data_IF_031097290799
#
_entry.id   IF_031097290799
#
_cell.length_a   1.000
_cell.length_b   1.000
_cell.length_c   1.000
_cell.angle_alpha   90.00
_cell.angle_beta   90.00
_cell.angle_gamma   90.00
#
_symmetry.space_group_name_H-M   'P 1'
#
loop_
_entity.id
_entity.type
_entity.pdbx_description
1 polymer ?
#
# COMPACT_ATOMS: atom_id res chain seq x y z
N UNK A 1 -3.05 -3.25 -11.10
CA UNK A 1 -4.02 -2.32 -10.82
C UNK A 1 -3.55 -1.62 -9.59
N UNK A 2 -3.19 -0.31 -9.52
CA UNK A 2 -2.66 0.42 -8.23
C UNK A 2 -4.37 0.62 -7.56
N UNK A 3 -3.77 -0.06 -6.16
CA UNK A 3 -4.70 0.29 -4.93
C UNK A 3 -4.98 1.23 -3.70
N UNK A 4 -3.87 1.59 -3.48
CA UNK A 4 -3.16 2.76 -2.74
C UNK A 4 -2.10 3.57 -3.65
N UNK A 5 -2.22 4.77 -2.86
CA UNK A 5 -0.93 5.73 -3.32
C UNK A 5 -1.19 7.03 -2.71
N UNK A 6 -0.23 6.86 -1.64
CA UNK A 6 0.16 8.27 -1.36
C UNK A 6 1.29 8.22 -1.10
N UNK A 7 2.10 9.42 -0.22
CA UNK A 7 3.56 9.76 0.29
C UNK A 7 3.81 9.09 1.05
N UNK A 8 5.11 8.84 1.19
CA UNK A 8 6.01 7.75 2.60
C UNK A 8 4.99 8.67 3.67
N UNK A 9 4.97 9.53 4.01
CA UNK A 9 4.49 10.54 5.68
C UNK A 9 3.02 10.04 5.37
N UNK A 10 2.14 10.11 4.88
CA UNK A 10 0.51 9.77 5.02
C UNK A 10 0.91 8.12 4.36
N UNK A 11 1.42 7.22 4.20
CA UNK A 11 1.81 5.70 3.78
C UNK A 11 1.80 5.13 6.03
N UNK A 12 2.74 5.79 6.09
CA UNK A 12 3.64 5.34 7.77
C UNK A 12 2.05 5.55 8.65
N UNK A 13 1.57 7.07 8.19
CA UNK A 13 0.37 7.59 8.91
C UNK A 13 -0.53 6.88 9.08
N UNK A 14 -1.27 6.41 8.01
CA UNK A 14 -2.56 5.17 7.59
C UNK A 14 -2.21 4.08 8.15
N UNK A 15 -0.73 3.36 8.17
CA UNK A 15 -0.16 2.60 9.03
C UNK A 15 -0.97 2.57 10.46
N UNK A 16 0.10 3.36 10.88
CA UNK A 16 -0.44 3.88 12.91
C UNK A 16 -1.69 4.27 13.08
N UNK A 17 -2.50 4.67 12.13
CA UNK A 17 -3.36 4.85 12.17
C UNK A 17 -4.93 4.03 12.21
N UNK A 18 -4.63 2.82 11.94
CA UNK A 18 -5.01 1.27 10.98
C UNK A 18 -6.01 1.88 9.83
N UNK A 19 -5.61 2.88 9.51
CA UNK A 19 -6.62 3.23 8.34
C UNK A 19 -5.88 2.36 7.11
N UNK A 20 -4.93 1.62 6.75
CA UNK A 20 -4.41 1.60 5.32
C UNK A 20 -5.41 0.51 5.23
N UNK A 21 -5.90 -0.72 5.84
CA UNK A 21 -6.80 -1.94 5.36
C UNK A 21 -8.30 -1.10 4.71
N UNK A 22 -8.99 -0.32 5.48
CA UNK A 22 -10.16 0.53 4.86
C UNK A 22 -10.02 0.90 3.83
N UNK A 23 -8.85 1.80 3.58
CA UNK A 23 -8.08 2.19 2.11
C UNK A 23 -8.20 1.11 1.09
N UNK A 24 -7.49 0.28 1.19
CA UNK A 24 -7.18 -1.05 0.37
C UNK A 24 -8.47 -1.63 -0.38
N UNK A 25 -9.19 -1.74 1.15
CA UNK A 25 -10.20 -2.07 0.86
C UNK A 25 -11.68 -1.97 -0.27
N UNK A 26 -11.93 -0.11 0.01
CA UNK A 26 -12.48 0.38 -0.65
C UNK A 26 -11.74 0.39 -1.93
N UNK A 27 -10.85 0.75 -2.42
CA UNK A 27 -10.34 0.91 -3.68
C UNK A 27 -10.06 -0.09 -4.33
N UNK A 28 -10.02 -1.49 -3.41
CA UNK A 28 -9.94 -2.77 -4.35
C UNK A 28 -11.15 -3.16 -5.12
N UNK A 29 -12.45 -2.77 -3.99
CA UNK A 29 -13.92 -3.21 -4.16
C UNK A 29 -14.44 -2.16 -5.61
N UNK A 30 -13.92 -1.02 -5.63
CA UNK A 30 -14.23 0.24 -6.46
C UNK A 30 -13.77 -0.47 -8.02
N UNK A 31 -12.11 -0.89 -7.90
CA UNK A 31 -11.54 -1.32 -8.95
C UNK A 31 -11.54 -2.76 -9.35
N UNK A 32 -11.70 -3.30 -8.76
CA UNK A 32 -11.41 -4.63 -9.36
C UNK A 32 -12.88 -5.76 -8.92
N UNK A 33 -13.71 -5.46 -7.95
CA UNK A 33 -14.90 -5.98 -7.50
C UNK A 33 -14.71 -6.79 -6.36
N UNK A 34 -15.92 -7.50 -5.91
CA UNK A 34 -15.77 -8.53 -4.41
C UNK A 34 -14.60 -9.44 -4.11
N UNK A 35 -14.23 -8.48 -2.75
CA UNK A 35 -13.02 -9.95 -2.31
C UNK A 35 -13.36 -9.44 -0.82
N UNK A 36 -13.11 -10.38 0.16
CA UNK A 36 -13.04 -10.34 1.52
C UNK A 36 -12.40 -10.27 2.14
N UNK A 37 -12.74 -8.91 3.24
CA UNK A 37 -11.57 -8.25 4.05
C UNK A 37 -10.53 -8.93 4.96
N UNK A 38 -10.58 -10.42 4.98
CA UNK A 38 -9.84 -11.06 5.47
C UNK A 38 -8.52 -11.39 4.20
N UNK A 39 -8.77 -11.15 2.91
CA UNK A 39 -7.86 -11.39 1.84
C UNK A 39 -7.06 -10.10 2.23
N UNK A 40 -7.73 -8.77 2.13
CA UNK A 40 -6.72 -7.63 2.89
C UNK A 40 -6.26 -7.70 4.15
N UNK A 41 -6.78 -7.85 4.37
CA UNK A 41 -5.98 -8.26 6.21
C UNK A 41 -5.00 -9.01 6.41
N UNK A 42 -4.67 -10.27 5.63
CA UNK A 42 -3.50 -10.94 5.04
C UNK A 42 -2.53 -10.38 5.15
N UNK A 43 -2.36 -8.97 4.40
CA UNK A 43 -1.39 -8.16 3.50
C UNK A 43 -0.75 -7.08 4.73
N UNK A 44 -1.91 -6.90 6.13
CA UNK A 44 -1.81 -6.02 6.69
C UNK A 44 -0.29 -5.92 7.60
N UNK A 45 0.03 -7.44 7.65
CA UNK A 45 1.54 -8.05 8.93
C UNK A 45 2.64 -7.75 7.53
N UNK A 46 2.44 -7.75 6.44
CA UNK A 46 3.75 -7.10 5.50
C UNK A 46 4.17 -5.91 5.64
N UNK A 47 2.85 -5.29 5.52
CA UNK A 47 2.92 -4.13 5.18
C UNK A 47 2.98 -2.59 6.40
N UNK A 48 2.82 -3.36 7.43
CA UNK A 48 3.24 -2.78 8.91
C UNK A 48 4.62 -3.18 8.88
N UNK A 49 5.45 -3.93 8.36
CA UNK A 49 7.16 -4.32 8.13
C UNK A 49 7.25 -3.65 7.17
N UNK A 50 6.45 -2.73 5.92
CA UNK A 50 6.76 -2.23 5.16
C UNK A 50 6.90 -0.29 5.53
N UNK A 51 5.97 -0.34 6.73
CA UNK A 51 6.29 0.87 7.26
C UNK A 51 7.23 0.93 8.05
N UNK A 52 7.86 0.02 8.44
CA UNK A 52 9.09 -0.03 9.53
C UNK A 52 10.07 0.62 8.27
N UNK A 53 10.33 -0.18 7.36
CA UNK A 53 11.01 0.45 6.54
C UNK A 53 11.13 1.84 5.87
N UNK A 54 10.08 2.17 5.54
CA UNK A 54 9.46 3.49 5.34
C UNK A 54 10.15 4.35 6.21
N UNK A 55 10.21 4.25 7.42
CA UNK A 55 10.46 5.03 8.82
C UNK A 55 12.35 5.33 8.41
N UNK A 56 12.84 4.92 7.66
CA UNK A 56 14.37 5.39 7.39
C UNK A 56 14.60 6.38 6.38
N UNK A 57 15.40 7.65 7.44
CA UNK A 57 15.33 9.17 7.18
C UNK A 57 15.92 8.83 5.90
N UNK A 58 16.85 8.03 5.18
CA UNK A 58 17.51 8.01 4.21
C UNK A 58 16.55 8.08 3.01
N UNK A 59 15.45 7.34 3.39
CA UNK A 59 14.16 7.66 1.93
C UNK A 59 13.31 8.98 2.31
N UNK A 60 13.31 10.12 1.20
CA UNK A 60 12.67 11.09 1.38
C UNK A 60 11.32 11.20 1.61
N UNK A 61 10.65 12.02 2.46
CA UNK A 61 9.29 11.80 3.19
C UNK A 61 8.47 12.23 2.28
N UNK A 62 8.48 12.79 0.81
CA UNK A 62 7.70 13.03 -0.04
C UNK A 62 8.01 12.25 -0.94
N UNK A 63 8.56 10.59 -0.77
CA UNK A 63 8.34 10.12 -1.69
C UNK A 63 7.47 9.06 -2.06
N UNK A 64 6.88 8.89 -3.04
CA UNK A 64 5.76 8.44 -3.39
C UNK A 64 5.86 7.07 -3.14
N UNK A 65 4.70 6.39 -2.55
CA UNK A 65 4.27 4.95 -2.37
C UNK A 65 3.13 4.30 -2.95
N UNK A 66 3.20 2.91 -3.79
CA UNK A 66 2.10 2.68 -4.07
C UNK A 66 1.84 1.06 -3.88
N UNK A 67 0.68 0.92 -3.78
CA UNK A 67 0.25 -0.90 -3.74
C UNK A 67 -0.34 -1.30 -4.81
N UNK A 68 0.23 -1.97 -5.64
CA UNK A 68 -0.77 -2.72 -6.89
C UNK A 68 -0.70 -3.86 -6.78
N UNK A 69 -2.17 -4.11 -6.76
CA UNK A 69 -2.99 -5.65 -7.08
C UNK A 69 -2.62 -6.39 -8.75
N UNK A 70 -2.41 -7.81 -8.86
CA UNK A 70 -2.25 -8.12 -9.99
C UNK A 70 -3.16 -9.91 -9.96
N UNK A 71 -4.15 -9.31 -11.32
CA UNK A 71 -4.82 -10.29 -11.34
C UNK A 71 -4.52 -11.08 -12.77
N UNK A 72 -3.98 -12.12 -13.49
CA UNK A 72 -3.96 -13.34 -13.01
C UNK A 72 -3.20 -14.63 -14.17
N UNK A 73 -2.23 -15.06 -13.72
CA UNK A 73 -2.21 -16.72 -14.14
C UNK A 73 -1.57 -17.53 -12.90
N UNK A 74 -0.48 -17.12 -12.31
CA UNK A 74 0.06 -17.59 -11.00
C UNK A 74 0.14 -16.74 -9.67
N UNK A 75 -0.38 -16.93 -8.35
CA UNK A 75 0.19 -16.67 -7.02
C UNK A 75 -0.50 -15.36 -6.91
N UNK A 76 -1.64 -15.01 -6.17
CA UNK A 76 -2.41 -13.77 -5.93
C UNK A 76 -0.97 -12.70 -4.96
N UNK A 77 -0.36 -11.87 -5.81
CA UNK A 77 0.65 -10.69 -5.07
C UNK A 77 -0.07 -9.04 -5.47
N UNK A 78 1.11 -8.69 -4.12
CA UNK A 78 0.77 -7.59 -4.22
C UNK A 78 2.06 -7.05 -4.15
N UNK A 79 2.25 -5.82 -5.16
CA UNK A 79 3.56 -4.90 -5.52
C UNK A 79 3.63 -3.64 -4.65
N UNK A 80 4.53 -3.75 -3.99
CA UNK A 80 4.92 -2.50 -2.85
C UNK A 80 5.92 -1.51 -3.41
N UNK A 81 5.57 -0.11 -4.05
CA UNK A 81 6.20 0.24 -5.01
C UNK A 81 6.78 1.35 -4.54
N UNK A 82 8.02 1.98 -4.32
CA UNK A 82 8.71 3.17 -4.05
C UNK A 82 9.04 3.76 -4.82
N UNK A 83 8.73 4.96 -5.27
CA UNK A 83 9.45 5.76 -6.23
C UNK A 83 9.75 7.69 -5.68
N UNK A 84 11.04 7.55 -5.80
CA UNK A 84 11.54 9.48 -5.46
C UNK A 84 10.63 10.14 -6.12
N UNK A 85 10.04 11.47 -6.22
CA UNK A 85 9.84 12.58 -6.56
C UNK A 85 11.25 13.29 -7.19
N UNK A 86 11.11 13.14 -8.35
CA UNK A 86 12.08 13.97 -9.64
C UNK A 86 11.60 15.36 -10.07
N UNK A 87 11.44 16.09 -8.70
CA UNK A 87 9.51 17.20 -8.80
C UNK A 87 10.37 17.88 -8.65
N UNK A 88 10.75 19.23 -9.07
CA UNK A 88 11.59 20.21 -9.25
C UNK A 88 12.51 21.28 -8.43
#
# INVERSE_FOLDING_TARGET
MIIYEASKTEFISDVTNELLVERLYNSYQEKIGRTSKSEILSWENSLQRMSNVMQDKDIPADSSVAIEFKIPNTSKRVDFLVAGNSGS
#
